data_IF_685567235392
#
_entry.id   IF_685567235392
#
_cell.length_a   1.000
_cell.length_b   1.000
_cell.length_c   1.000
_cell.angle_alpha   90.00
_cell.angle_beta   90.00
_cell.angle_gamma   90.00
#
_symmetry.space_group_name_H-M   'P 1'
#
loop_
_entity.id
_entity.type
_entity.pdbx_description
1 polymer ?
#
# COMPACT_ATOMS: atom_id res chain seq x y z
N UNK A 1 3.11 13.97 -50.78
CA UNK A 1 1.68 13.69 -50.49
C UNK A 1 2.39 12.41 -49.07
N UNK A 2 1.45 13.39 -48.15
CA UNK A 2 1.46 12.29 -46.96
C UNK A 2 0.61 10.84 -46.60
N UNK A 3 1.20 9.70 -46.98
CA UNK A 3 0.42 8.68 -46.72
C UNK A 3 -0.15 8.82 -45.38
N UNK A 4 -1.22 9.01 -44.92
CA UNK A 4 -1.68 8.50 -43.39
C UNK A 4 -2.09 7.12 -43.24
N UNK A 5 -1.11 6.45 -42.73
CA UNK A 5 -1.32 4.97 -42.17
C UNK A 5 -2.90 4.73 -41.34
N UNK A 6 -3.57 4.07 -42.07
CA UNK A 6 -4.98 4.43 -41.21
C UNK A 6 -4.39 2.60 -40.62
N UNK A 7 -3.88 2.55 -39.65
CA UNK A 7 -4.09 1.56 -38.45
C UNK A 7 -5.42 1.35 -38.01
N UNK A 8 -5.77 0.38 -37.85
CA UNK A 8 -6.99 0.11 -37.29
C UNK A 8 -6.68 0.50 -35.11
N UNK A 9 -7.90 1.28 -35.37
CA UNK A 9 -8.37 1.95 -33.96
C UNK A 9 -7.80 0.56 -32.58
N UNK A 10 -7.05 0.51 -31.86
CA UNK A 10 -7.11 -0.49 -31.10
C UNK A 10 -8.79 -0.28 -30.34
N UNK A 11 -8.75 -1.71 -30.12
CA UNK A 11 -10.19 -1.98 -29.41
C UNK A 11 -9.82 -0.96 -28.28
N UNK A 12 -11.01 -0.25 -27.56
CA UNK A 12 -11.48 0.50 -26.47
C UNK A 12 -11.08 -0.37 -25.16
N UNK A 13 -9.98 -0.27 -24.29
CA UNK A 13 -9.45 -1.02 -23.67
C UNK A 13 -10.06 0.02 -22.23
N UNK A 14 -10.66 -0.77 -21.23
CA UNK A 14 -10.84 -0.77 -20.17
C UNK A 14 -9.82 -1.02 -19.22
N UNK A 15 -9.36 0.49 -18.96
CA UNK A 15 -8.08 0.62 -17.94
C UNK A 15 -8.43 0.47 -16.60
N UNK A 16 -8.12 -0.34 -15.59
CA UNK A 16 -8.08 -0.64 -14.19
C UNK A 16 -7.29 0.23 -13.21
N UNK A 17 -7.16 0.74 -11.91
CA UNK A 17 -6.35 0.86 -11.20
C UNK A 17 -6.02 -0.21 -10.10
N UNK A 18 -4.77 -0.70 -10.30
CA UNK A 18 -4.73 -1.94 -9.73
C UNK A 18 -5.01 -1.57 -8.25
N UNK A 19 -4.65 -0.13 -7.70
CA UNK A 19 -4.49 0.51 -6.59
C UNK A 19 -5.89 0.25 -5.91
N UNK A 20 -6.99 0.82 -6.95
CA UNK A 20 -8.39 0.68 -6.71
C UNK A 20 -8.65 -0.96 -5.97
N UNK A 21 -8.39 -1.93 -6.65
CA UNK A 21 -8.52 -3.22 -6.58
C UNK A 21 -8.33 -3.86 -5.21
N UNK A 22 -6.70 -3.32 -5.01
CA UNK A 22 -6.18 -3.08 -3.96
C UNK A 22 -7.16 -3.01 -2.05
N UNK A 23 -7.34 -1.60 -2.59
CA UNK A 23 -7.70 -0.66 -1.31
C UNK A 23 -9.26 -1.80 -1.03
N UNK A 24 -10.07 -1.91 -2.28
CA UNK A 24 -11.31 -2.57 -2.05
C UNK A 24 -11.26 -4.04 -1.47
N UNK A 25 -10.83 -4.66 -2.09
CA UNK A 25 -10.10 -6.26 -1.24
C UNK A 25 -9.72 -5.52 -0.04
N UNK A 26 -8.60 -4.98 0.60
CA UNK A 26 -8.22 -4.86 1.79
C UNK A 26 -9.55 -4.32 2.53
N UNK A 27 -10.37 -3.74 2.20
CA UNK A 27 -11.82 -3.16 2.81
C UNK A 27 -12.65 -4.26 3.20
N UNK A 28 -12.90 -5.29 2.30
CA UNK A 28 -13.74 -6.29 2.60
C UNK A 28 -12.64 -7.62 3.51
N UNK A 29 -11.79 -7.50 3.25
CA UNK A 29 -11.00 -8.34 4.55
C UNK A 29 -10.97 -7.95 5.71
N UNK A 30 -10.97 -6.62 5.79
CA UNK A 30 -10.88 -6.02 6.91
C UNK A 30 -12.35 -6.07 8.02
N UNK A 31 -13.28 -6.56 7.44
CA UNK A 31 -14.68 -6.24 7.92
C UNK A 31 -15.10 -7.51 8.46
N UNK A 32 -14.35 -8.38 8.05
CA UNK A 32 -14.13 -10.06 8.84
C UNK A 32 -12.80 -10.72 9.67
N UNK A 33 -11.99 -9.20 9.92
CA UNK A 33 -10.83 -9.71 10.48
C UNK A 33 -10.47 -8.16 11.26
N UNK A 34 -10.17 -8.01 12.50
CA UNK A 34 -9.68 -6.74 13.09
C UNK A 34 -8.54 -6.32 13.27
N UNK A 35 -7.73 -7.42 12.88
CA UNK A 35 -6.37 -7.38 12.87
C UNK A 35 -6.07 -6.61 11.80
N UNK A 36 -6.57 -6.72 10.98
CA UNK A 36 -5.97 -5.49 9.58
C UNK A 36 -6.03 -4.35 9.83
N UNK A 37 -4.82 -3.86 9.79
CA UNK A 37 -4.64 -2.61 9.53
C UNK A 37 -3.64 -1.86 8.80
N UNK A 38 -4.09 -0.53 8.42
CA UNK A 38 -3.27 -0.05 7.15
C UNK A 38 -2.02 0.99 7.84
N UNK A 39 -0.65 1.18 7.24
CA UNK A 39 0.04 2.04 7.89
C UNK A 39 0.64 3.00 6.73
N UNK A 40 0.56 3.98 6.40
CA UNK A 40 0.75 4.97 5.15
C UNK A 40 2.17 6.15 5.97
N UNK A 41 2.75 6.90 5.05
CA UNK A 41 4.01 8.06 4.88
C UNK A 41 3.17 9.02 4.60
N UNK A 42 1.75 9.78 5.22
CA UNK A 42 0.81 10.97 4.37
C UNK A 42 0.34 10.27 3.01
N UNK A 43 0.69 9.23 2.49
CA UNK A 43 0.08 8.91 1.16
C UNK A 43 -1.13 8.32 1.21
N UNK A 44 -2.11 8.96 2.19
CA UNK A 44 -3.62 8.33 1.39
C UNK A 44 -3.94 8.69 0.41
N UNK A 45 -4.11 9.57 -0.14
CA UNK A 45 -4.51 9.91 -1.00
C UNK A 45 -3.82 9.29 -2.59
N UNK A 46 -2.45 9.55 -2.37
CA UNK A 46 -1.86 8.28 -3.97
C UNK A 46 -1.64 6.78 -3.54
N UNK A 47 -1.98 6.99 -2.46
CA UNK A 47 -2.25 4.87 -2.09
C UNK A 47 -3.67 4.39 -2.26
N UNK A 48 -4.34 5.72 -2.42
CA UNK A 48 -5.92 5.59 -2.41
C UNK A 48 -6.59 4.82 -1.10
N UNK A 49 -6.42 4.88 -0.38
CA UNK A 49 -6.66 4.66 1.10
C UNK A 49 -7.91 5.34 1.31
N UNK A 50 -8.23 6.47 1.43
CA UNK A 50 -9.32 7.05 1.72
C UNK A 50 -10.38 5.99 1.92
N UNK A 51 -11.03 5.40 0.85
CA UNK A 51 -12.25 4.14 1.59
C UNK A 51 -11.74 3.47 3.11
N UNK A 52 -10.89 2.78 2.87
CA UNK A 52 -10.29 2.23 3.91
C UNK A 52 -10.30 3.19 5.28
N UNK A 53 -9.64 4.21 5.41
CA UNK A 53 -9.76 5.02 6.77
C UNK A 53 -11.33 5.57 6.79
N UNK A 54 -11.78 5.69 5.54
CA UNK A 54 -13.23 6.44 6.00
C UNK A 54 -14.08 4.73 6.55
N UNK A 55 -13.88 3.79 6.30
CA UNK A 55 -14.84 2.95 6.68
C UNK A 55 -13.73 2.22 8.36
N UNK A 56 -12.79 2.44 8.58
CA UNK A 56 -12.20 1.53 9.62
C UNK A 56 -11.21 2.94 10.30
N UNK A 57 -11.07 4.49 10.36
CA UNK A 57 -10.39 5.25 10.22
C UNK A 57 -9.78 4.77 11.73
N UNK A 58 -9.43 4.46 12.94
CA UNK A 58 -8.53 4.31 13.51
C UNK A 58 -7.27 3.08 13.33
N UNK A 59 -7.95 2.07 12.45
CA UNK A 59 -6.89 1.35 11.86
C UNK A 59 -6.28 2.07 10.49
N UNK A 60 -6.24 3.18 9.81
CA UNK A 60 -5.57 3.85 9.09
C UNK A 60 -4.76 4.91 10.06
N UNK A 61 -3.17 3.95 10.11
CA UNK A 61 -2.48 4.67 10.96
C UNK A 61 -1.21 5.50 9.73
N UNK A 62 -1.21 6.58 9.97
CA UNK A 62 -0.40 7.86 9.32
C UNK A 62 0.61 8.31 10.22
N UNK A 63 1.40 7.99 10.08
CA UNK A 63 3.17 8.13 10.06
C UNK A 63 3.39 9.23 9.90
N UNK A 64 2.93 10.05 9.39
CA UNK A 64 3.66 11.23 8.59
C UNK A 64 4.83 11.21 7.17
N UNK A 65 5.95 11.75 7.21
CA UNK A 65 6.44 11.68 5.69
C UNK A 65 7.79 10.96 6.38
N UNK A 66 8.04 9.33 6.59
CA UNK A 66 8.51 9.12 7.49
C UNK A 66 8.79 7.48 7.31
N UNK A 67 8.98 7.21 6.23
CA UNK A 67 9.45 5.75 5.58
C UNK A 67 10.06 4.75 6.22
N UNK A 68 11.10 5.01 6.92
CA UNK A 68 11.55 4.49 7.84
C UNK A 68 11.02 3.88 9.22
N UNK A 69 10.76 4.94 9.49
CA UNK A 69 10.21 4.89 10.97
C UNK A 69 8.54 3.84 10.66
N UNK A 70 8.05 4.20 9.72
CA UNK A 70 6.48 3.62 8.97
C UNK A 70 7.14 1.96 9.35
N UNK A 71 7.70 1.43 8.59
CA UNK A 71 8.04 0.11 8.28
C UNK A 71 8.26 -0.50 10.27
N UNK A 72 9.06 0.51 10.71
CA UNK A 72 9.29 -0.13 12.19
C UNK A 72 7.97 -0.03 12.87
N UNK A 73 7.13 0.83 12.48
CA UNK A 73 5.83 0.86 13.56
C UNK A 73 5.13 -0.37 12.41
N UNK A 74 4.88 -0.81 11.65
CA UNK A 74 4.74 -1.87 10.90
C UNK A 74 4.57 -3.46 11.12
N UNK A 75 5.83 -3.28 11.26
CA UNK A 75 7.09 -4.70 12.31
C UNK A 75 6.20 -4.24 14.12
N UNK A 76 5.95 -3.21 14.58
CA UNK A 76 5.48 -3.41 16.04
C UNK A 76 4.49 -3.64 16.07
N UNK A 77 3.49 -3.50 14.90
CA UNK A 77 1.83 -3.79 15.03
C UNK A 77 1.90 -4.84 14.55
N UNK A 78 2.32 -5.70 13.44
CA UNK A 78 2.80 -7.19 13.38
C UNK A 78 2.98 -8.05 14.78
N UNK A 79 4.16 -7.40 15.48
CA UNK A 79 4.40 -8.07 16.75
C UNK A 79 3.44 -8.35 17.90
N UNK A 80 2.81 -6.91 17.89
CA UNK A 80 1.23 -6.86 18.46
C UNK A 80 0.21 -8.12 17.89
N UNK A 81 0.54 -8.89 17.14
CA UNK A 81 -0.46 -9.39 16.63
C UNK A 81 -1.71 -9.09 15.84
N UNK A 82 -1.21 -7.60 15.24
CA UNK A 82 -2.24 -7.25 13.80
C UNK A 82 -1.61 -7.56 12.56
N UNK A 83 -1.94 -7.58 11.46
CA UNK A 83 -1.77 -7.90 10.42
C UNK A 83 -1.84 -6.45 9.12
N UNK A 84 -0.76 -5.86 9.73
CA UNK A 84 -0.21 -4.70 8.55
C UNK A 84 -0.20 -4.51 7.50
N UNK A 85 -0.83 -3.66 6.68
CA UNK A 85 -0.44 -3.41 4.89
C UNK A 85 0.23 -1.80 5.33
N UNK A 86 1.35 -2.07 4.89
CA UNK A 86 2.41 -0.92 4.83
C UNK A 86 2.82 -0.44 3.45
N UNK A 87 1.90 1.11 3.18
CA UNK A 87 1.78 1.75 1.58
C UNK A 87 2.45 2.59 1.68
N UNK A 88 3.64 3.04 0.11
CA UNK A 88 3.74 3.93 0.05
C UNK A 88 4.36 3.63 -1.35
N UNK A 89 5.22 4.87 -2.14
CA UNK A 89 5.50 4.77 -3.22
C UNK A 89 6.75 3.92 -3.03
N UNK A 90 6.42 2.80 -4.55
CA UNK A 90 7.72 1.53 -4.52
C UNK A 90 9.17 2.05 -4.03
N UNK A 91 9.69 3.61 -4.66
CA UNK A 91 11.16 4.12 -4.48
C UNK A 91 11.60 4.20 -3.27
N UNK A 92 10.35 4.74 -2.09
CA UNK A 92 10.84 5.09 -1.25
C UNK A 92 10.64 3.87 -0.14
N UNK A 93 9.88 2.68 -0.27
CA UNK A 93 9.98 1.82 0.41
C UNK A 93 11.40 0.98 -0.60
N UNK A 94 11.65 0.52 -1.00
CA UNK A 94 12.89 0.11 -2.04
C UNK A 94 14.12 0.65 -1.32
N UNK A 95 14.57 1.91 -1.28
CA UNK A 95 15.77 2.69 -1.28
C UNK A 95 15.37 3.27 0.02
N UNK A 96 14.85 4.24 0.65
CA UNK A 96 14.88 4.45 2.29
C UNK A 96 14.51 3.78 2.89
N UNK A 97 13.55 2.20 2.56
CA UNK A 97 12.99 1.92 4.06
C UNK A 97 13.90 0.41 4.08
N UNK A 98 15.23 0.12 3.03
CA UNK A 98 15.36 -1.15 2.73
C UNK A 98 15.97 -1.66 4.19
N UNK A 99 16.31 -0.65 5.14
CA UNK A 99 17.24 -1.30 5.82
C UNK A 99 16.13 -1.79 7.43
N UNK A 100 15.65 -0.99 7.50
CA UNK A 100 14.27 -1.16 8.30
C UNK A 100 13.15 -2.99 7.86
N UNK A 101 12.77 -2.75 6.50
CA UNK A 101 12.62 -4.24 5.88
C UNK A 101 13.45 -5.19 6.34
N UNK A 102 14.43 -4.85 5.92
CA UNK A 102 15.65 -6.35 6.13
C UNK A 102 15.88 -6.86 7.81
N UNK A 103 15.62 -5.66 8.78
CA UNK A 103 16.07 -5.86 9.75
C UNK A 103 14.91 -5.94 10.96
N UNK A 104 13.67 -4.71 10.74
CA UNK A 104 12.54 -4.89 11.49
C UNK A 104 11.20 -6.22 11.27
N UNK A 105 11.27 -6.65 9.95
CA UNK A 105 10.49 -7.34 9.21
C UNK A 105 11.06 -8.40 8.91
N UNK A 106 11.91 -8.73 7.80
CA UNK A 106 12.87 -9.80 7.70
C UNK A 106 13.47 -11.01 8.45
N UNK A 107 14.17 -10.07 9.61
CA UNK A 107 15.52 -10.41 10.26
C UNK A 107 14.09 -10.83 11.83
N UNK A 108 13.39 -10.15 12.04
CA UNK A 108 12.75 -10.79 13.41
C UNK A 108 11.47 -11.29 12.47
N UNK A 109 11.54 -11.44 11.63
CA UNK A 109 10.53 -12.71 11.35
C UNK A 109 8.92 -12.11 11.47
N UNK A 110 8.93 -10.86 11.45
CA UNK A 110 7.53 -10.21 11.54
C UNK A 110 6.56 -10.52 10.41
N UNK A 111 5.31 -10.56 10.13
CA UNK A 111 4.66 -10.17 9.45
C UNK A 111 3.77 -9.27 9.08
N UNK A 112 4.84 -8.50 8.25
CA UNK A 112 4.30 -7.19 6.98
C UNK A 112 4.35 -7.26 5.76
N UNK A 113 2.63 -6.41 5.38
CA UNK A 113 2.83 -6.56 4.29
C UNK A 113 3.12 -5.47 3.43
N UNK A 114 4.07 -5.49 2.38
CA UNK A 114 4.85 -4.37 1.74
C UNK A 114 3.61 -4.18 0.51
N UNK A 115 3.71 -2.62 0.41
CA UNK A 115 2.44 -2.42 -0.87
C UNK A 115 3.73 -1.19 -1.32
N UNK A 116 4.02 -1.44 -2.09
CA UNK A 116 4.69 -0.57 -2.89
C UNK A 116 3.95 0.38 -4.43
N UNK A 117 3.36 1.25 -4.58
CA UNK A 117 2.95 1.90 -5.30
C UNK A 117 3.73 2.93 -6.67
N UNK A 118 3.30 2.74 -7.53
CA UNK A 118 4.16 3.02 -9.01
C UNK A 118 2.53 4.23 -9.60
#
# INVERSE_FOLDING_TARGET
MSTQSTAPAAPDRVLHDCRDAYVATLVELAATDERIVAVVNDSVGSSKLGPFGKAYGPRLINVGIAEQDMVGVGAGLANGGKIPFVSAAACFLTARAMEQIKVDAAYSQHHVVLCGMS
#
